data_IF_184099994205
#
_entry.id   IF_184099994205
#
_cell.length_a   1.000
_cell.length_b   1.000
_cell.length_c   1.000
_cell.angle_alpha   90.00
_cell.angle_beta   90.00
_cell.angle_gamma   90.00
#
_symmetry.space_group_name_H-M   'P 1'
#
loop_
_entity.id
_entity.type
_entity.pdbx_description
1 polymer ?
#
# COMPACT_ATOMS: atom_id res chain seq x y z
N UNK A 1 62.78 15.99 4.08
CA UNK A 1 62.89 14.89 5.25
C UNK A 1 61.42 15.30 6.00
N UNK A 2 61.42 13.59 5.35
CA UNK A 2 60.92 12.13 6.16
C UNK A 2 59.96 12.82 7.90
N UNK A 3 58.84 12.65 7.90
CA UNK A 3 58.15 11.32 8.68
C UNK A 3 56.79 11.46 8.36
N UNK A 4 56.35 10.39 8.25
CA UNK A 4 55.32 9.51 9.12
C UNK A 4 54.14 10.14 9.79
N UNK A 5 53.35 9.95 8.99
CA UNK A 5 51.92 9.64 9.63
C UNK A 5 50.70 9.53 8.58
N UNK A 6 50.20 8.25 8.36
CA UNK A 6 48.62 8.04 7.84
C UNK A 6 49.35 7.23 6.83
N UNK A 7 49.91 5.99 6.00
CA UNK A 7 49.90 4.99 6.22
C UNK A 7 48.97 4.51 7.42
N UNK A 8 47.76 3.77 6.79
CA UNK A 8 46.80 3.30 7.37
C UNK A 8 45.41 3.85 7.42
N UNK A 9 44.94 4.49 6.50
CA UNK A 9 43.24 4.06 6.16
C UNK A 9 43.16 4.47 4.99
N UNK A 10 43.70 3.62 4.09
CA UNK A 10 43.38 2.85 2.75
C UNK A 10 42.62 1.93 2.24
N UNK A 11 42.41 1.23 3.20
CA UNK A 11 42.03 0.01 3.34
C UNK A 11 40.67 -0.55 4.21
N UNK A 12 39.47 0.07 3.98
CA UNK A 12 38.34 -0.07 4.61
C UNK A 12 37.21 0.87 4.31
N UNK A 13 36.51 0.16 3.81
CA UNK A 13 34.74 0.17 3.80
C UNK A 13 34.40 1.27 2.61
N UNK A 14 34.04 1.30 1.64
CA UNK A 14 32.95 0.56 1.16
C UNK A 14 31.97 0.50 2.20
N UNK A 15 31.75 1.64 2.39
CA UNK A 15 30.33 1.79 2.69
C UNK A 15 29.30 2.37 1.48
N UNK A 16 29.11 1.09 0.67
CA UNK A 16 28.01 1.05 0.07
C UNK A 16 26.98 1.18 0.78
N UNK A 17 25.90 2.31 0.67
CA UNK A 17 24.55 3.22 1.22
C UNK A 17 23.77 1.66 0.77
N UNK A 18 23.67 0.68 1.34
CA UNK A 18 22.00 -0.50 1.28
C UNK A 18 21.26 0.52 1.76
N UNK A 19 20.75 1.39 1.00
CA UNK A 19 19.22 1.67 0.94
C UNK A 19 18.44 0.13 0.96
N UNK A 20 18.18 -0.67 1.66
CA UNK A 20 17.06 -1.79 1.98
C UNK A 20 16.13 -1.14 1.51
N UNK A 21 16.11 -0.80 0.15
CA UNK A 21 14.50 -0.76 -0.10
C UNK A 21 13.64 -1.29 -0.23
N UNK A 22 13.63 -1.20 1.10
CA UNK A 22 11.79 -2.07 1.41
C UNK A 22 10.73 -1.98 -0.36
N UNK A 23 10.65 -2.85 -0.54
CA UNK A 23 9.69 -2.93 -1.63
C UNK A 23 8.22 -2.62 -0.83
N UNK A 24 8.15 -1.65 -0.91
CA UNK A 24 6.24 -1.60 -0.79
C UNK A 24 6.01 -2.46 -0.69
N UNK A 25 5.63 -3.86 -0.11
CA UNK A 25 4.79 -4.84 -0.09
C UNK A 25 3.62 -4.20 0.40
N UNK A 26 2.58 -4.83 -0.68
CA UNK A 26 1.35 -4.45 -0.64
C UNK A 26 0.17 -5.01 0.39
N UNK A 27 -0.44 -3.93 1.16
CA UNK A 27 -0.93 -4.12 2.53
C UNK A 27 -1.57 -5.89 2.33
N UNK A 28 -2.06 -6.61 1.11
CA UNK A 28 -2.44 -7.87 0.41
C UNK A 28 -1.21 -8.85 0.90
N UNK A 29 0.21 -8.18 0.72
CA UNK A 29 1.28 -9.36 0.58
C UNK A 29 1.86 -9.36 2.10
N UNK A 30 2.04 -8.64 2.77
CA UNK A 30 2.00 -8.41 4.25
C UNK A 30 1.30 -9.49 5.33
N UNK A 31 -0.43 -8.86 4.52
CA UNK A 31 -0.81 -10.07 4.97
C UNK A 31 -0.95 -11.61 5.02
N UNK A 32 -0.73 -11.61 3.55
CA UNK A 32 -0.31 -12.75 3.37
C UNK A 32 0.87 -13.68 3.90
N UNK A 33 1.80 -13.09 3.82
CA UNK A 33 3.06 -13.91 4.42
C UNK A 33 2.86 -13.67 5.91
N UNK A 34 2.70 -12.57 6.79
CA UNK A 34 2.40 -12.80 7.97
C UNK A 34 1.44 -13.78 8.55
N UNK A 35 0.42 -14.40 8.16
CA UNK A 35 -0.60 -14.98 8.34
C UNK A 35 -0.41 -16.37 7.59
N UNK A 36 1.35 -16.94 7.08
CA UNK A 36 1.54 -17.94 5.94
C UNK A 36 0.86 -19.30 6.76
N UNK A 37 1.51 -19.68 7.89
CA UNK A 37 1.01 -20.62 8.45
C UNK A 37 -0.56 -20.84 9.00
N UNK A 38 -1.09 -20.15 9.57
CA UNK A 38 -2.22 -19.97 9.79
C UNK A 38 -3.29 -20.24 8.78
N UNK A 39 -2.83 -19.52 6.94
CA UNK A 39 -3.93 -19.77 6.15
C UNK A 39 -3.84 -20.78 5.74
N UNK A 40 -2.37 -21.78 5.68
CA UNK A 40 -2.02 -23.33 5.17
C UNK A 40 -2.54 -24.39 6.42
N UNK A 41 -3.06 -24.03 7.57
CA UNK A 41 -3.46 -24.94 8.19
C UNK A 41 -4.80 -24.97 8.70
N UNK A 42 -5.54 -23.75 9.09
CA UNK A 42 -6.58 -23.31 9.19
C UNK A 42 -7.58 -22.90 8.11
N UNK A 43 -6.89 -22.35 7.28
CA UNK A 43 -7.96 -21.51 6.24
C UNK A 43 -7.30 -22.31 4.78
N UNK A 44 -7.04 -23.08 4.79
CA UNK A 44 -6.74 -24.09 3.50
C UNK A 44 -7.43 -24.03 2.22
N UNK A 45 -8.80 -24.40 2.59
CA UNK A 45 -9.60 -24.61 1.60
C UNK A 45 -11.01 -23.54 1.68
N UNK A 46 -10.69 -22.26 2.38
CA UNK A 46 -11.35 -21.08 2.36
C UNK A 46 -11.00 -20.40 0.89
N UNK A 47 -12.09 -20.00 0.24
CA UNK A 47 -12.02 -19.50 -1.55
C UNK A 47 -11.81 -17.46 -0.44
N UNK A 48 -10.50 -16.85 -1.02
CA UNK A 48 -10.15 -15.76 -0.65
C UNK A 48 -11.25 -14.56 -1.27
N UNK A 49 -11.54 -13.57 -0.95
CA UNK A 49 -12.08 -12.99 -1.47
C UNK A 49 -13.78 -12.71 -0.20
N UNK A 50 -14.31 -11.51 -0.35
CA UNK A 50 -15.46 -11.18 0.86
C UNK A 50 -15.59 -11.09 2.33
N UNK A 51 -13.86 -11.16 2.87
CA UNK A 51 -13.60 -11.08 4.48
C UNK A 51 -13.62 -12.33 4.73
N UNK A 52 -14.01 -13.85 3.83
CA UNK A 52 -13.94 -14.92 3.98
C UNK A 52 -12.54 -15.44 4.83
N UNK A 53 -11.41 -15.11 4.60
CA UNK A 53 -9.84 -15.57 5.36
C UNK A 53 -10.23 -15.04 6.77
N UNK A 54 -10.51 -13.47 6.32
CA UNK A 54 -10.78 -13.21 7.91
C UNK A 54 -11.58 -13.94 8.59
N UNK A 55 -12.54 -14.23 8.09
CA UNK A 55 -13.60 -14.97 9.06
C UNK A 55 -12.94 -15.83 9.69
N UNK A 56 -12.21 -17.05 9.02
CA UNK A 56 -11.23 -17.88 9.16
C UNK A 56 -10.67 -17.93 10.28
N UNK A 57 -9.89 -16.84 9.63
CA UNK A 57 -8.76 -16.60 11.34
C UNK A 57 -9.38 -16.42 12.34
N UNK A 58 -10.59 -15.45 12.35
CA UNK A 58 -11.32 -15.03 13.38
C UNK A 58 -12.12 -16.54 14.40
N UNK A 59 -12.47 -17.37 13.38
CA UNK A 59 -13.10 -18.29 13.94
C UNK A 59 -11.98 -19.23 14.74
N UNK A 60 -10.74 -19.16 14.45
CA UNK A 60 -9.54 -19.86 14.98
C UNK A 60 -8.22 -18.69 15.65
N UNK A 61 -8.82 -17.66 16.20
CA UNK A 61 -8.39 -16.49 16.97
C UNK A 61 -7.34 -17.20 18.26
N UNK A 62 -7.87 -18.62 18.64
CA UNK A 62 -7.30 -19.06 19.67
C UNK A 62 -5.97 -19.93 19.48
N UNK A 63 -6.19 -19.58 18.13
CA UNK A 63 -4.93 -20.72 17.67
C UNK A 63 -4.00 -19.69 16.59
N UNK A 64 -3.94 -18.58 16.31
CA UNK A 64 -3.23 -17.62 15.36
C UNK A 64 -1.59 -17.57 16.27
N UNK A 65 -0.76 -17.07 15.97
CA UNK A 65 0.52 -16.71 16.42
C UNK A 65 0.55 -14.89 16.36
N UNK A 66 1.20 -14.72 17.22
CA UNK A 66 1.58 -12.86 17.23
C UNK A 66 1.72 -12.20 16.52
N UNK A 67 2.69 -12.80 14.80
CA UNK A 67 3.00 -12.50 14.17
C UNK A 67 1.99 -11.95 12.79
N UNK A 68 1.05 -13.49 12.89
CA UNK A 68 0.00 -13.09 12.09
C UNK A 68 -1.45 -12.56 12.45
N UNK A 69 -1.15 -12.22 14.15
CA UNK A 69 -2.18 -11.19 14.74
C UNK A 69 -1.82 -9.61 14.28
N UNK A 70 -0.62 -9.72 14.40
CA UNK A 70 0.53 -8.60 14.15
C UNK A 70 -0.03 -8.09 12.63
N UNK A 71 0.13 -8.74 11.55
CA UNK A 71 0.15 -8.48 10.06
C UNK A 71 -1.40 -8.21 9.96
N UNK A 72 -2.70 -9.19 10.67
CA UNK A 72 -3.92 -8.53 10.28
C UNK A 72 -4.05 -6.75 11.05
N UNK A 73 -3.41 -6.38 12.45
CA UNK A 73 -3.47 -5.53 12.65
C UNK A 73 -3.09 -4.20 11.42
N UNK A 74 -1.98 -4.57 11.06
CA UNK A 74 -1.70 -3.53 10.19
C UNK A 74 -2.06 -3.45 9.28
N UNK A 75 -2.64 -4.59 8.26
CA UNK A 75 -3.17 -4.88 7.15
C UNK A 75 -4.83 -3.53 7.80
N UNK A 76 -5.08 -3.93 8.76
CA UNK A 76 -6.34 -2.78 8.57
C UNK A 76 -6.02 -1.70 8.93
N UNK A 77 -4.79 -1.20 9.49
CA UNK A 77 -4.42 0.24 9.91
C UNK A 77 -3.95 1.12 8.37
N UNK A 78 -3.53 -0.02 7.59
CA UNK A 78 -3.15 0.35 6.24
C UNK A 78 -4.11 0.85 5.33
N UNK A 79 -5.48 -0.41 5.75
CA UNK A 79 -6.57 -0.06 4.65
C UNK A 79 -7.33 1.62 5.13
N UNK A 80 -7.60 1.71 6.63
CA UNK A 80 -8.13 2.82 6.76
C UNK A 80 -7.60 3.54 6.36
N UNK A 81 -6.15 4.01 6.27
CA UNK A 81 -5.47 5.04 5.63
C UNK A 81 -5.75 5.20 3.85
N UNK A 82 -5.68 3.91 3.33
CA UNK A 82 -6.08 3.79 2.06
C UNK A 82 -7.31 4.74 2.35
N UNK A 83 -8.10 4.33 2.48
CA UNK A 83 -10.04 4.59 2.53
C UNK A 83 -9.93 6.27 3.07
N UNK A 84 -9.38 6.68 3.47
CA UNK A 84 -9.55 8.26 3.99
C UNK A 84 -8.63 9.00 2.89
N UNK A 85 -7.68 8.61 2.13
CA UNK A 85 -6.98 9.11 1.08
C UNK A 85 -8.32 8.93 0.05
N UNK A 86 -8.65 8.00 -0.25
CA UNK A 86 -9.49 7.68 -1.16
C UNK A 86 -10.80 8.67 -1.10
N UNK A 87 -11.10 8.96 0.13
CA UNK A 87 -12.52 9.66 0.25
C UNK A 87 -12.68 10.86 0.10
N UNK A 88 -10.83 11.73 0.65
CA UNK A 88 -10.82 12.54 0.57
C UNK A 88 -10.63 12.98 -1.48
N UNK A 89 -9.81 12.07 -1.96
CA UNK A 89 -9.97 12.74 -3.58
C UNK A 89 -11.49 12.37 -4.05
N UNK A 90 -12.37 11.13 -3.77
CA UNK A 90 -13.19 11.47 -4.58
C UNK A 90 -14.40 12.54 -3.75
N UNK A 91 -13.99 13.48 -3.01
CA UNK A 91 -14.84 14.55 -2.35
C UNK A 91 -14.53 15.65 -3.47
N UNK A 92 -12.43 15.77 -3.11
CA UNK A 92 -12.61 16.67 -4.31
C UNK A 92 -12.39 16.85 -5.69
N UNK A 93 -12.77 15.54 -6.04
CA UNK A 93 -12.98 15.55 -7.62
C UNK A 93 -14.40 14.76 -7.83
N UNK A 94 -15.44 14.99 -6.92
CA UNK A 94 -16.75 14.87 -6.89
C UNK A 94 -17.52 15.34 -8.17
N UNK A 95 -17.26 16.71 -8.50
CA UNK A 95 -18.12 17.49 -9.84
C UNK A 95 -17.46 17.09 -10.65
N UNK A 96 -16.31 17.04 -10.83
CA UNK A 96 -15.10 16.78 -11.94
C UNK A 96 -15.24 15.31 -12.44
N UNK A 97 -16.19 14.37 -11.87
CA UNK A 97 -16.42 12.81 -11.74
C UNK A 97 -17.57 12.95 -12.55
N UNK A 98 -18.42 13.69 -12.11
CA UNK A 98 -19.84 13.87 -12.67
C UNK A 98 -19.75 14.60 -14.07
N UNK A 99 -19.12 15.30 -14.37
CA UNK A 99 -19.11 16.30 -15.54
C UNK A 99 -18.31 15.38 -16.87
N UNK A 100 -17.27 14.76 -15.81
CA UNK A 100 -16.03 14.13 -17.10
C UNK A 100 -16.30 11.95 -17.04
N UNK A 101 -16.81 11.75 -16.05
CA UNK A 101 -16.69 10.65 -15.35
C UNK A 101 -18.04 9.73 -15.59
N UNK A 102 -19.18 10.36 -15.50
CA UNK A 102 -20.61 10.05 -15.38
C UNK A 102 -21.22 8.43 -16.22
N UNK A 103 -20.58 7.95 -16.81
CA UNK A 103 -20.91 7.07 -17.47
C UNK A 103 -19.86 5.59 -17.39
N UNK A 104 -18.70 5.90 -16.37
CA UNK A 104 -17.84 5.27 -16.50
C UNK A 104 -18.17 4.55 -14.77
N UNK A 105 -18.16 3.21 -14.92
CA UNK A 105 -18.45 2.12 -13.71
C UNK A 105 -17.84 2.26 -12.55
N UNK A 106 -17.99 2.24 -11.53
CA UNK A 106 -16.75 2.42 -10.70
C UNK A 106 -15.88 1.07 -10.73
N UNK A 107 -14.40 1.24 -10.09
CA UNK A 107 -13.84 -0.37 -9.40
C UNK A 107 -12.62 -0.03 -10.45
N UNK A 108 -11.83 -1.08 -10.25
CA UNK A 108 -10.51 -1.68 -11.26
C UNK A 108 -9.96 -0.04 -11.46
N UNK A 109 -9.63 0.92 -11.28
CA UNK A 109 -9.24 2.05 -11.16
C UNK A 109 -9.74 3.34 -12.28
N UNK A 110 -10.85 3.05 -12.95
CA UNK A 110 -11.65 3.23 -14.20
C UNK A 110 -12.02 4.66 -14.38
N UNK A 111 -12.32 5.13 -12.81
CA UNK A 111 -12.44 6.13 -12.83
C UNK A 111 -11.41 7.60 -12.06
N UNK A 112 -10.48 6.82 -11.86
CA UNK A 112 -8.98 7.27 -11.98
C UNK A 112 -8.51 7.58 -13.57
N UNK A 113 -8.55 6.75 -13.88
CA UNK A 113 -8.02 6.83 -15.60
C UNK A 113 -8.90 7.75 -16.37
N UNK A 114 -9.94 7.58 -16.31
CA UNK A 114 -11.12 9.06 -16.73
C UNK A 114 -10.73 10.08 -15.99
N UNK A 115 -10.37 10.59 -14.71
CA UNK A 115 -9.91 11.49 -14.53
C UNK A 115 -8.57 12.46 -15.54
N UNK A 116 -7.37 11.18 -15.33
CA UNK A 116 -6.43 11.42 -15.87
C UNK A 116 -6.55 11.29 -17.74
N UNK A 117 -7.12 11.23 -18.03
CA UNK A 117 -7.48 11.23 -19.66
C UNK A 117 -8.18 12.94 -19.86
N UNK A 118 -8.90 13.16 -18.95
CA UNK A 118 -9.71 14.63 -18.98
C UNK A 118 -8.85 15.61 -17.88
N UNK A 119 -7.54 15.42 -17.75
CA UNK A 119 -6.66 16.29 -16.83
C UNK A 119 -7.01 17.74 -16.83
N UNK A 120 -7.13 18.67 -18.30
CA UNK A 120 -7.37 19.89 -18.89
C UNK A 120 -8.67 20.48 -18.25
N UNK A 121 -9.38 19.35 -18.19
CA UNK A 121 -10.92 19.59 -17.95
C UNK A 121 -11.08 19.56 -16.75
N UNK A 122 -10.31 19.14 -15.51
CA UNK A 122 -10.50 18.49 -14.19
C UNK A 122 -10.53 20.02 -13.45
N UNK A 123 -11.01 20.05 -12.33
CA UNK A 123 -10.80 21.40 -11.49
C UNK A 123 -9.07 21.33 -10.53
N UNK A 124 -8.75 22.44 -10.51
CA UNK A 124 -7.26 22.39 -9.82
C UNK A 124 -7.78 21.56 -8.61
N UNK A 125 -8.33 21.74 -7.92
CA UNK A 125 -8.88 20.92 -6.38
C UNK A 125 -8.52 19.46 -6.49
N UNK A 126 -9.25 18.65 -7.58
CA UNK A 126 -9.09 17.47 -7.96
C UNK A 126 -7.99 16.96 -8.42
N UNK A 127 -7.05 17.41 -9.31
CA UNK A 127 -5.45 17.54 -9.36
C UNK A 127 -4.80 17.94 -8.26
N UNK A 128 -5.19 18.60 -7.40
CA UNK A 128 -4.36 18.48 -5.91
C UNK A 128 -4.78 17.43 -5.00
N UNK A 129 -5.54 16.90 -5.23
CA UNK A 129 -6.11 15.83 -4.24
C UNK A 129 -5.31 14.31 -4.78
N UNK A 130 -5.58 14.29 -5.89
CA UNK A 130 -4.45 13.27 -6.82
C UNK A 130 -3.10 13.37 -6.58
N UNK A 131 -2.40 14.41 -6.99
CA UNK A 131 -1.22 14.41 -6.07
C UNK A 131 -0.76 14.31 -4.52
N UNK A 132 -1.51 14.69 -3.52
CA UNK A 132 -1.47 14.71 -2.07
C UNK A 132 -1.60 13.22 -1.73
N UNK A 133 -2.18 12.51 -2.55
CA UNK A 133 -2.20 11.06 -2.34
C UNK A 133 -1.21 10.12 -3.00
N UNK A 134 -0.31 10.59 -3.84
CA UNK A 134 0.30 9.78 -5.08
C UNK A 134 -0.63 9.16 -5.73
N UNK A 135 -1.68 9.19 -5.89
CA UNK A 135 -2.50 8.66 -7.09
C UNK A 135 -2.26 9.67 -8.63
N UNK A 136 -1.21 10.65 -8.88
CA UNK A 136 -0.80 11.63 -9.67
C UNK A 136 0.95 11.24 -9.88
N UNK A 137 1.43 10.89 -10.91
CA UNK A 137 3.11 10.85 -10.84
C UNK A 137 3.37 12.69 -11.64
#
# INVERSE_FOLDING_TARGET
MLRKMGVFVVLGLMMSSGVVGAAEKGIIETFAEGCKAELGTYCKDVKAGDGRLLACLYAHSDKISARCEYAVYDAASQLERALTSLSYVANECRDDLKANCANIKPGEGRLLTCIEKNDAKVSGRCRQALKDVGLKK
#
